data_IF_350023164431
#
_entry.id   IF_350023164431
#
_cell.length_a   1.000
_cell.length_b   1.000
_cell.length_c   1.000
_cell.angle_alpha   90.00
_cell.angle_beta   90.00
_cell.angle_gamma   90.00
#
_symmetry.space_group_name_H-M   'P 1'
#
loop_
_entity.id
_entity.type
_entity.pdbx_description
1 polymer ?
#
# COMPACT_ATOMS: atom_id res chain seq x y z
N UNK A 1 -6.46 3.74 -7.32
CA UNK A 1 -6.66 3.76 -6.11
C UNK A 1 -8.28 2.41 -6.01
N UNK A 2 -8.50 1.60 -5.23
CA UNK A 2 -9.44 0.98 -4.99
C UNK A 2 -10.61 1.58 -4.15
N UNK A 3 -9.61 1.81 -2.84
CA UNK A 3 -10.61 2.66 -2.03
C UNK A 3 -11.42 3.96 -2.25
N UNK A 4 -12.40 4.24 -2.15
CA UNK A 4 -13.26 5.71 -2.77
C UNK A 4 -12.19 6.65 -2.12
N UNK A 5 -12.31 7.52 -3.13
CA UNK A 5 -10.96 8.33 -2.67
C UNK A 5 -12.30 10.06 -1.23
N UNK A 6 -13.39 9.61 -1.73
CA UNK A 6 -13.75 10.15 -0.72
C UNK A 6 -14.04 10.27 0.79
N UNK A 7 -13.26 10.37 1.69
CA UNK A 7 -13.03 10.10 2.76
C UNK A 7 -13.68 9.50 3.94
N UNK A 8 -15.30 10.38 3.28
CA UNK A 8 -16.48 10.21 4.15
C UNK A 8 -16.96 8.26 3.71
N UNK A 9 -16.37 7.55 2.86
CA UNK A 9 -16.69 6.61 2.33
C UNK A 9 -15.72 5.34 2.22
N UNK A 10 -14.79 5.85 3.33
CA UNK A 10 -13.69 4.57 3.45
C UNK A 10 -13.22 5.00 4.87
N UNK A 11 -12.29 3.65 5.45
CA UNK A 11 -11.94 3.81 7.08
C UNK A 11 -10.15 3.89 6.34
N UNK A 12 -9.51 3.76 7.59
CA UNK A 12 -8.22 3.89 7.30
C UNK A 12 -7.41 2.83 6.26
N UNK A 13 -8.23 1.90 6.56
CA UNK A 13 -7.25 0.95 5.17
C UNK A 13 -7.54 1.27 3.55
N UNK A 14 -6.51 1.57 2.97
CA UNK A 14 -6.51 1.78 1.52
C UNK A 14 -5.83 0.36 1.00
N UNK A 15 -6.58 0.14 -0.30
CA UNK A 15 -6.41 -0.81 -1.06
C UNK A 15 -5.74 -0.04 -2.60
N UNK A 16 -4.81 -0.40 -3.11
CA UNK A 16 -4.17 0.34 -4.33
C UNK A 16 -4.12 -1.25 -5.36
N UNK A 17 -4.85 -0.69 -6.43
CA UNK A 17 -4.74 -1.70 -7.72
C UNK A 17 -3.04 -2.46 -7.84
N UNK A 18 -2.79 -3.83 -8.09
CA UNK A 18 -1.43 -3.65 -8.93
C UNK A 18 -1.80 -5.22 -9.53
N UNK A 19 -0.68 -4.92 -10.88
CA UNK A 19 -1.24 -6.44 -12.06
C UNK A 19 -0.23 -7.40 -11.20
N UNK A 20 0.82 -7.28 -9.97
CA UNK A 20 1.57 -8.38 -9.87
C UNK A 20 1.55 -8.44 -8.36
N UNK A 21 0.33 -8.07 -7.42
CA UNK A 21 0.58 -7.63 -6.02
C UNK A 21 1.06 -8.52 -5.02
N UNK A 22 1.53 -9.98 -5.13
CA UNK A 22 2.34 -10.68 -4.72
C UNK A 22 3.83 -10.47 -4.78
N UNK A 23 4.38 -9.94 -5.93
CA UNK A 23 5.97 -9.60 -6.35
C UNK A 23 5.70 -8.20 -5.57
N UNK A 24 5.38 -7.09 -5.46
CA UNK A 24 4.88 -6.23 -5.01
C UNK A 24 4.81 -6.64 -3.38
N UNK A 25 4.06 -7.16 -2.54
CA UNK A 25 4.29 -7.23 -1.29
C UNK A 25 5.64 -7.88 -0.90
N UNK A 26 6.11 -8.29 -1.85
CA UNK A 26 7.44 -9.32 -1.64
C UNK A 26 8.86 -8.07 -1.82
N UNK A 27 8.57 -7.35 -2.56
CA UNK A 27 9.48 -6.08 -2.58
C UNK A 27 9.17 -5.42 -1.45
N UNK A 28 8.08 -4.81 -1.44
CA UNK A 28 8.15 -4.14 0.09
C UNK A 28 8.33 -4.77 1.66
N UNK A 29 8.29 -5.92 2.03
CA UNK A 29 8.86 -6.81 2.76
C UNK A 29 10.49 -6.16 2.66
N UNK A 30 10.88 -6.61 1.92
CA UNK A 30 12.51 -6.90 1.68
C UNK A 30 13.05 -4.92 1.92
N UNK A 31 12.13 -4.03 1.38
CA UNK A 31 12.51 -2.76 2.05
C UNK A 31 11.79 -2.78 3.83
N UNK A 32 11.53 -3.80 4.66
CA UNK A 32 11.21 -3.53 5.83
C UNK A 32 9.68 -2.84 5.91
N UNK A 33 8.74 -3.05 5.21
CA UNK A 33 7.48 -2.24 4.48
C UNK A 33 6.17 -3.34 4.77
N UNK A 34 5.66 -3.96 5.85
CA UNK A 34 5.15 -4.76 5.59
C UNK A 34 3.64 -4.60 5.48
N UNK A 35 2.88 -5.11 4.67
CA UNK A 35 1.46 -4.80 4.19
C UNK A 35 1.31 -5.93 3.41
N UNK A 36 -0.29 -6.11 3.57
CA UNK A 36 -0.89 -7.77 3.07
C UNK A 36 -1.42 -7.16 1.59
N UNK A 37 -2.37 -8.15 0.41
CA UNK A 37 -3.20 -8.22 -0.51
C UNK A 37 -4.27 -8.77 -0.32
N UNK A 38 -5.26 -8.38 -0.98
CA UNK A 38 -6.41 -9.19 -1.11
C UNK A 38 -6.73 -9.01 -2.78
N UNK A 39 -7.68 -10.01 -3.25
CA UNK A 39 -8.32 -9.71 -4.49
C UNK A 39 -7.38 -8.76 -5.44
N UNK A 40 -6.22 -9.21 -5.30
CA UNK A 40 -5.53 -8.66 -6.84
C UNK A 40 -4.78 -6.69 -5.91
N UNK A 41 -5.37 -6.51 -5.01
CA UNK A 41 -5.13 -5.20 -4.28
C UNK A 41 -4.13 -5.64 -3.31
N UNK A 42 -3.38 -4.10 -3.25
CA UNK A 42 -2.24 -3.86 -1.82
C UNK A 42 -3.45 -3.87 -1.03
N UNK A 43 -3.19 -3.82 0.31
CA UNK A 43 -3.91 -3.47 1.27
C UNK A 43 -2.92 -2.67 2.33
N UNK A 44 -2.84 -1.45 2.52
CA UNK A 44 -2.06 -0.28 3.78
C UNK A 44 -3.00 0.12 4.90
N UNK A 45 -2.55 -0.56 5.70
CA UNK A 45 -3.40 -0.15 6.95
C UNK A 45 -2.50 0.34 8.04
N UNK A 46 -2.54 1.42 8.01
CA UNK A 46 -1.69 2.74 9.52
C UNK A 46 -2.30 2.46 10.49
N UNK A 47 -1.66 2.11 11.43
CA UNK A 47 -2.16 1.61 12.81
C UNK A 47 -1.49 2.70 13.64
N UNK A 48 -2.05 2.96 14.75
CA UNK A 48 -1.79 3.84 15.90
C UNK A 48 0.04 3.69 16.25
N UNK A 49 0.78 2.73 15.43
CA UNK A 49 2.28 2.88 15.77
C UNK A 49 3.27 3.44 14.53
N UNK A 50 2.39 4.08 13.42
CA UNK A 50 3.06 4.24 12.53
C UNK A 50 2.80 5.78 12.55
N UNK A 51 3.92 6.72 11.79
CA UNK A 51 4.02 8.20 11.92
C UNK A 51 4.12 8.74 10.30
N UNK A 52 4.08 9.76 10.16
CA UNK A 52 4.17 10.47 8.51
C UNK A 52 5.38 10.17 7.79
N UNK A 53 6.42 9.70 8.68
CA UNK A 53 7.68 8.99 8.11
C UNK A 53 7.30 7.41 7.58
N UNK A 54 6.99 6.70 8.19
CA UNK A 54 6.12 5.26 7.91
C UNK A 54 5.64 5.94 6.07
N UNK A 55 4.35 6.66 6.14
CA UNK A 55 3.78 7.25 5.08
C UNK A 55 4.56 7.39 3.92
N UNK A 56 5.65 8.32 4.14
CA UNK A 56 6.95 8.83 3.41
C UNK A 56 7.26 7.75 2.67
N UNK A 57 7.84 6.77 3.44
CA UNK A 57 9.42 5.84 2.97
C UNK A 57 7.96 4.84 2.56
N UNK A 58 7.15 4.99 2.92
CA UNK A 58 5.71 3.54 1.92
C UNK A 58 5.58 3.97 0.81
N UNK A 59 5.42 5.42 0.59
CA UNK A 59 4.91 6.50 -1.01
C UNK A 59 6.20 6.55 -1.84
N UNK A 60 7.42 6.46 -1.27
CA UNK A 60 9.05 6.28 -1.60
C UNK A 60 9.35 5.16 -2.67
N UNK A 61 8.85 3.86 -1.91
CA UNK A 61 8.53 2.57 -2.24
C UNK A 61 7.77 2.09 -3.07
N UNK A 62 6.70 2.48 -3.02
CA UNK A 62 5.63 2.14 -3.85
C UNK A 62 5.62 3.58 -5.34
N UNK A 63 6.61 4.45 -5.10
CA UNK A 63 7.22 5.06 -6.74
C UNK A 63 8.35 4.18 -7.36
N UNK A 64 9.12 4.30 -6.60
CA UNK A 64 10.73 3.01 -6.91
C UNK A 64 9.62 1.12 -7.88
N UNK A 65 8.59 1.36 -7.06
CA UNK A 65 7.78 -0.01 -7.81
C UNK A 65 6.85 0.19 -8.33
N UNK A 66 6.68 1.59 -9.11
CA UNK A 66 5.46 2.11 -9.82
C UNK A 66 5.19 1.18 -11.03
N UNK A 67 5.86 0.35 -11.52
CA UNK A 67 6.05 -0.70 -12.85
C UNK A 67 5.31 -1.69 -12.17
N UNK A 68 4.72 -2.11 -11.00
CA UNK A 68 3.51 -2.92 -10.66
C UNK A 68 2.48 -2.96 -10.03
N UNK A 69 2.10 -0.94 -10.01
CA UNK A 69 1.16 -0.66 -10.26
C UNK A 69 -0.40 -0.76 -11.27
N UNK A 70 -1.14 -0.15 -11.30
CA UNK A 70 -2.23 -0.12 -12.09
C UNK A 70 -2.98 1.53 -11.56
#
# INVERSE_FOLDING_TARGET
>A
LVTPVDPNRHGALIALRSHKVDLLVKRLEAEQIVVSSRDNNLRISPHFYNNMEDVNRLLDALTRHKDLLV
#
